data_IF_312313787260
#
_entry.id   IF_312313787260
#
_cell.length_a   1.000
_cell.length_b   1.000
_cell.length_c   1.000
_cell.angle_alpha   90.00
_cell.angle_beta   90.00
_cell.angle_gamma   90.00
#
_symmetry.space_group_name_H-M   'P 1'
#
loop_
_entity.id
_entity.type
_entity.pdbx_description
1 polymer ?
#
# COMPACT_ATOMS: atom_id res chain seq x y z
N UNK A 1 -25.90 15.58 0.15
CA UNK A 1 -26.63 16.24 -0.83
C UNK A 1 -26.00 14.63 -1.86
N UNK A 2 -27.19 14.47 -2.80
CA UNK A 2 -26.74 13.34 -3.44
C UNK A 2 -25.38 12.79 -3.86
N UNK A 3 -24.53 13.82 -4.16
CA UNK A 3 -22.93 13.87 -3.90
C UNK A 3 -22.51 14.00 -2.99
N UNK A 4 -22.92 14.37 -1.98
CA UNK A 4 -21.78 13.80 -0.53
C UNK A 4 -22.30 12.30 -0.44
N UNK A 5 -23.67 11.51 -0.61
CA UNK A 5 -23.66 9.93 -0.67
C UNK A 5 -22.84 9.57 -1.44
N UNK A 6 -22.63 9.91 -2.74
CA UNK A 6 -21.77 9.51 -3.70
C UNK A 6 -20.28 9.05 -3.54
N UNK A 7 -19.50 10.16 -3.07
CA UNK A 7 -18.45 10.75 -2.42
C UNK A 7 -18.17 9.45 -1.13
N UNK A 8 -18.98 9.18 -0.09
CA UNK A 8 -18.80 8.43 1.14
C UNK A 8 -18.66 6.73 0.41
N UNK A 9 -19.91 6.30 -0.48
CA UNK A 9 -20.01 5.40 -0.83
C UNK A 9 -18.38 4.95 -2.01
N UNK A 10 -18.17 5.75 -2.48
CA UNK A 10 -16.72 5.83 -3.72
C UNK A 10 -15.60 5.37 -2.64
N UNK A 11 -15.64 6.19 -1.48
CA UNK A 11 -14.65 5.96 -0.45
C UNK A 11 -14.61 5.00 0.42
N UNK A 12 -15.72 4.24 0.35
CA UNK A 12 -15.80 3.30 1.35
C UNK A 12 -15.38 1.84 0.18
N UNK A 13 -15.27 2.16 -0.97
CA UNK A 13 -15.13 1.24 -1.53
C UNK A 13 -13.93 1.19 -2.02
N UNK A 14 -13.23 2.05 -2.20
CA UNK A 14 -11.62 2.66 -2.14
C UNK A 14 -10.97 1.59 -0.91
N UNK A 15 -11.08 2.01 0.42
CA UNK A 15 -10.99 1.01 1.58
C UNK A 15 -11.14 -0.35 1.67
N UNK A 16 -12.11 -0.56 1.15
CA UNK A 16 -12.50 -1.85 0.70
C UNK A 16 -11.43 -2.62 -0.46
N UNK A 17 -11.13 -1.90 -1.29
CA UNK A 17 -10.18 -2.73 -2.13
C UNK A 17 -8.71 -2.43 -2.00
N UNK A 18 -8.56 -1.61 -0.92
CA UNK A 18 -6.99 -1.25 -0.36
C UNK A 18 -7.19 -2.37 0.75
N UNK A 19 -8.09 -2.87 1.61
CA UNK A 19 -8.07 -4.05 2.76
C UNK A 19 -7.57 -5.40 1.65
N UNK A 20 -8.27 -5.59 0.08
CA UNK A 20 -8.10 -6.78 0.01
C UNK A 20 -6.63 -6.51 -0.74
N UNK A 21 -6.26 -5.47 -0.77
CA UNK A 21 -5.08 -6.17 -1.86
C UNK A 21 -3.98 -5.81 -0.73
N UNK A 22 -3.96 -5.18 0.49
CA UNK A 22 -2.97 -5.90 2.01
C UNK A 22 -3.03 -7.17 1.68
N UNK A 23 -4.35 -7.81 2.48
CA UNK A 23 -4.27 -9.55 2.21
C UNK A 23 -3.58 -9.99 1.41
N UNK A 24 -4.06 -9.88 -0.12
CA UNK A 24 -3.43 -10.73 -0.78
C UNK A 24 -2.03 -10.66 -0.87
N UNK A 25 -1.43 -8.98 -0.70
CA UNK A 25 0.05 -9.10 -0.60
C UNK A 25 1.09 -9.87 0.34
N UNK A 26 -0.17 -10.06 1.95
CA UNK A 26 0.78 -10.65 3.16
C UNK A 26 0.22 -12.13 2.51
N UNK A 27 -0.88 -12.87 1.96
CA UNK A 27 -0.69 -13.96 1.62
C UNK A 27 0.61 -14.61 0.49
N UNK A 28 0.65 -13.66 -0.81
CA UNK A 28 1.88 -13.45 -1.69
C UNK A 28 2.88 -13.53 -0.35
N UNK A 29 3.22 -13.00 -0.02
CA UNK A 29 5.13 -12.84 1.19
C UNK A 29 4.85 -13.93 1.79
N UNK A 30 3.49 -14.72 2.67
CA UNK A 30 3.38 -15.91 3.01
C UNK A 30 3.96 -16.83 2.51
N UNK A 31 3.61 -16.87 1.05
CA UNK A 31 3.77 -18.07 -0.02
C UNK A 31 5.39 -17.97 -0.55
N UNK A 32 6.26 -17.07 -0.06
CA UNK A 32 7.38 -16.29 -1.24
C UNK A 32 7.38 -15.72 -2.25
N UNK A 33 5.94 -15.66 -2.53
CA UNK A 33 5.91 -15.05 -4.05
C UNK A 33 6.31 -13.47 -3.99
N UNK A 34 7.39 -13.00 -3.73
CA UNK A 34 7.90 -11.61 -3.25
C UNK A 34 7.80 -10.41 -4.70
N UNK A 35 8.01 -11.00 -5.45
CA UNK A 35 8.00 -10.07 -6.77
C UNK A 35 6.17 -9.86 -7.13
N UNK A 36 5.32 -10.60 -6.51
CA UNK A 36 4.05 -10.79 -7.07
C UNK A 36 3.41 -9.51 -5.61
N UNK A 37 3.67 -10.01 -4.77
CA UNK A 37 3.48 -9.09 -3.18
C UNK A 37 3.92 -7.47 -3.61
N UNK A 38 4.82 -7.72 -4.55
CA UNK A 38 5.22 -6.44 -4.83
C UNK A 38 4.40 -5.38 -5.74
N UNK A 39 4.64 -6.00 -6.78
CA UNK A 39 3.39 -5.33 -7.93
C UNK A 39 2.01 -5.39 -7.22
N UNK A 40 1.05 -5.97 -6.44
CA UNK A 40 0.16 -6.24 -5.53
C UNK A 40 0.22 -4.57 -4.47
N UNK A 41 1.31 -4.58 -3.99
CA UNK A 41 1.47 -3.36 -2.82
C UNK A 41 1.32 -2.08 -3.84
N UNK A 42 2.33 -1.96 -5.26
CA UNK A 42 2.25 -0.89 -5.99
C UNK A 42 0.68 -0.75 -6.48
N UNK A 43 -0.14 -1.71 -6.88
CA UNK A 43 -1.30 -1.51 -7.17
C UNK A 43 -2.29 -0.37 -6.02
N UNK A 44 -2.54 -0.58 -4.62
CA UNK A 44 -2.49 0.07 -3.95
C UNK A 44 -2.20 1.67 -3.65
N UNK A 45 -1.38 1.74 -4.18
CA UNK A 45 -0.75 3.46 -4.38
C UNK A 45 -1.43 3.78 -5.49
N UNK A 46 -1.99 3.72 -6.95
CA UNK A 46 -3.02 3.82 -7.53
C UNK A 46 -4.19 3.80 -7.58
N UNK A 47 -4.95 3.26 -6.43
CA UNK A 47 -5.99 3.40 -6.24
C UNK A 47 -6.65 4.74 -5.81
N UNK A 48 -6.11 5.75 -5.57
CA UNK A 48 -6.00 7.61 -5.43
C UNK A 48 -6.81 7.19 -4.03
N UNK A 49 -6.43 6.34 -2.96
CA UNK A 49 -6.82 6.55 -1.75
C UNK A 49 -5.68 7.74 -1.30
N UNK A 50 -5.89 9.02 -0.36
CA UNK A 50 -5.49 9.99 0.15
C UNK A 50 -5.50 9.52 1.87
N UNK A 51 -5.63 8.41 2.10
CA UNK A 51 -5.03 8.38 3.24
C UNK A 51 -4.04 7.88 3.58
N UNK A 52 -3.22 8.99 4.86
CA UNK A 52 -1.61 8.81 5.20
C UNK A 52 -1.31 7.43 5.75
N UNK A 53 -2.47 6.76 6.36
CA UNK A 53 -1.76 5.71 7.11
C UNK A 53 -1.79 4.50 6.60
N UNK A 54 -2.84 4.43 5.77
CA UNK A 54 -2.48 3.87 4.59
C UNK A 54 -1.37 3.27 3.27
N UNK A 55 -0.97 4.61 3.16
CA UNK A 55 0.17 4.90 2.28
C UNK A 55 0.98 4.38 2.97
N UNK A 56 1.30 5.38 4.46
CA UNK A 56 2.92 4.91 5.09
C UNK A 56 3.12 3.45 5.54
N UNK A 57 1.89 2.41 5.97
CA UNK A 57 1.63 1.20 5.79
C UNK A 57 2.26 0.30 4.45
N UNK A 58 1.80 0.72 3.40
CA UNK A 58 2.04 0.46 2.06
C UNK A 58 3.51 0.43 2.11
N UNK A 59 3.77 1.43 1.84
CA UNK A 59 5.42 1.92 1.61
C UNK A 59 6.38 1.20 2.99
N UNK A 60 6.23 0.93 4.22
CA UNK A 60 6.62 -0.12 4.80
C UNK A 60 7.03 -1.58 4.31
N UNK A 61 5.73 -1.86 3.77
CA UNK A 61 5.58 -3.39 3.78
C UNK A 61 6.34 -3.50 1.92
N UNK A 62 6.55 -2.32 1.53
CA UNK A 62 7.38 -2.11 0.31
C UNK A 62 8.69 -2.48 0.17
N UNK A 63 8.83 -1.43 1.63
CA UNK A 63 10.81 -1.87 2.13
C UNK A 63 10.81 -3.05 2.23
N UNK A 64 10.16 -3.86 3.43
CA UNK A 64 10.60 -5.32 3.65
C UNK A 64 10.47 -6.29 2.53
N UNK A 65 9.85 -6.35 1.48
CA UNK A 65 10.27 -6.80 0.21
C UNK A 65 10.97 -6.54 -0.09
N UNK A 66 11.37 -5.54 -1.04
CA UNK A 66 12.51 -4.95 -1.44
C UNK A 66 14.15 -5.33 -0.72
N UNK A 67 13.83 -5.20 0.46
CA UNK A 67 14.67 -5.43 1.49
C UNK A 67 15.05 -7.22 0.98
N UNK A 68 13.85 -7.78 1.03
CA UNK A 68 13.74 -9.17 1.13
C UNK A 68 14.61 -9.99 -0.69
N UNK A 69 14.19 -8.90 -1.27
CA UNK A 69 14.46 -9.19 -2.87
C UNK A 69 16.05 -8.20 -3.20
N UNK A 70 16.73 -7.96 -1.83
CA UNK A 70 18.28 -7.77 -1.92
C UNK A 70 18.10 -6.39 -2.77
N UNK A 71 17.21 -5.67 -2.58
CA UNK A 71 17.15 -4.11 -3.41
C UNK A 71 17.08 -2.72 -2.17
N UNK A 72 18.43 -3.03 -2.16
CA UNK A 72 18.37 -2.09 -0.37
C UNK A 72 18.04 -0.71 -0.98
N UNK A 73 18.46 0.06 -2.38
CA UNK A 73 18.43 1.52 -2.66
C UNK A 73 17.00 1.57 -1.77
N UNK A 74 15.94 0.84 -2.91
CA UNK A 74 14.76 0.68 -3.23
C UNK A 74 13.51 0.84 -1.87
N UNK A 75 14.43 -0.13 -0.73
CA UNK A 75 14.46 -0.36 0.50
C UNK A 75 13.82 0.72 1.22
N UNK A 76 14.96 1.80 1.27
CA UNK A 76 15.87 2.55 1.98
C UNK A 76 14.70 4.13 1.54
N UNK A 77 14.36 4.24 0.01
CA UNK A 77 13.44 5.29 -0.23
C UNK A 77 11.98 4.61 -0.03
N UNK A 78 11.70 3.57 0.02
CA UNK A 78 10.13 3.08 0.71
C UNK A 78 9.83 3.48 2.14
N UNK A 79 11.28 3.22 3.10
CA UNK A 79 10.85 3.63 4.25
C UNK A 79 10.81 5.14 4.74
N UNK A 80 12.26 5.89 3.93
CA UNK A 80 11.71 7.57 3.66
C UNK A 80 10.56 8.04 3.60
N UNK A 81 9.81 7.75 2.54
CA UNK A 81 8.74 7.78 2.19
C UNK A 81 7.37 7.42 2.71
N UNK A 82 7.53 6.21 3.60
CA UNK A 82 6.72 6.21 4.61
C UNK A 82 6.59 6.61 6.38
N UNK A 83 8.00 7.75 5.95
CA UNK A 83 8.16 8.38 7.44
C UNK A 83 7.60 9.79 7.39
N UNK A 84 7.78 10.12 5.79
CA UNK A 84 7.19 11.64 5.44
C UNK A 84 5.89 11.86 5.79
N UNK A 85 5.15 10.69 5.21
CA UNK A 85 3.39 10.56 5.38
C UNK A 85 2.76 10.39 7.06
N UNK A 86 4.01 9.71 7.75
CA UNK A 86 3.93 9.80 9.27
C UNK A 86 3.88 11.42 10.18
N UNK A 87 4.73 12.35 9.45
CA UNK A 87 4.87 13.30 10.01
C UNK A 87 4.90 14.56 9.28
N UNK A 88 3.82 14.39 8.43
CA UNK A 88 2.96 15.92 7.60
C UNK A 88 1.76 15.83 7.97
#
# INVERSE_FOLDING_TARGET
TLKEAADRTQSSRLGERCTLLFTLADLQIEAGDLEDARKTLARVGNIGVNDRAILSSMHLKLADIEERLGNRNQAEWERNRAKELQFE
#
